data_IF_839064148761
#
_entry.id   IF_839064148761
#
_cell.length_a   1.000
_cell.length_b   1.000
_cell.length_c   1.000
_cell.angle_alpha   90.00
_cell.angle_beta   90.00
_cell.angle_gamma   90.00
#
_symmetry.space_group_name_H-M   'P 1'
#
loop_
_entity.id
_entity.type
_entity.pdbx_description
1 polymer ?
#
# COMPACT_ATOMS: atom_id res chain seq x y z
N UNK A 1 -31.11 -34.55 -37.17
CA UNK A 1 -29.10 -33.89 -38.17
C UNK A 1 -28.48 -33.56 -36.84
N UNK A 2 -27.54 -34.02 -37.16
CA UNK A 2 -25.86 -33.86 -36.04
C UNK A 2 -25.53 -32.51 -36.22
N UNK A 3 -25.34 -32.14 -34.90
CA UNK A 3 -24.82 -30.44 -34.57
C UNK A 3 -23.79 -30.83 -34.85
N UNK A 4 -22.54 -29.86 -35.41
CA UNK A 4 -21.15 -29.48 -36.35
C UNK A 4 -20.72 -29.65 -34.55
N UNK A 5 -19.44 -30.37 -34.04
CA UNK A 5 -18.86 -30.29 -32.80
C UNK A 5 -18.21 -29.05 -32.61
N UNK A 6 -17.69 -28.30 -33.73
CA UNK A 6 -17.43 -26.67 -33.61
C UNK A 6 -18.49 -25.71 -33.09
N UNK A 7 -19.74 -26.32 -33.23
CA UNK A 7 -21.07 -25.30 -32.76
C UNK A 7 -21.15 -25.97 -31.19
N UNK A 8 -20.88 -27.25 -30.78
CA UNK A 8 -21.13 -27.35 -29.59
C UNK A 8 -20.09 -26.73 -28.48
N UNK A 9 -19.24 -26.90 -29.34
CA UNK A 9 -17.48 -26.46 -28.30
C UNK A 9 -17.28 -24.83 -28.28
N UNK A 10 -18.24 -24.42 -29.52
CA UNK A 10 -18.31 -23.15 -29.04
C UNK A 10 -19.07 -22.51 -27.92
N UNK A 11 -20.17 -23.01 -28.10
CA UNK A 11 -21.34 -22.88 -27.30
C UNK A 11 -21.03 -23.12 -25.59
N UNK A 12 -20.42 -24.02 -25.41
CA UNK A 12 -19.46 -24.53 -23.91
C UNK A 12 -18.93 -23.63 -23.82
N UNK A 13 -18.09 -23.19 -24.80
CA UNK A 13 -17.08 -22.14 -24.53
C UNK A 13 -17.47 -20.73 -23.86
N UNK A 14 -18.86 -20.09 -25.00
CA UNK A 14 -19.18 -19.05 -24.14
C UNK A 14 -20.53 -19.58 -23.35
N UNK A 15 -21.01 -20.35 -22.68
CA UNK A 15 -21.57 -20.88 -21.75
C UNK A 15 -20.75 -20.54 -20.26
N UNK A 16 -19.74 -21.00 -20.30
CA UNK A 16 -18.57 -21.12 -19.30
C UNK A 16 -17.91 -19.40 -19.06
N UNK A 17 -17.33 -18.90 -20.29
CA UNK A 17 -17.28 -17.39 -20.18
C UNK A 17 -18.65 -16.47 -19.92
N UNK A 18 -19.57 -16.64 -19.95
CA UNK A 18 -21.07 -15.99 -19.40
C UNK A 18 -21.01 -16.54 -17.87
N UNK A 19 -20.86 -17.54 -17.74
CA UNK A 19 -21.28 -17.91 -16.27
C UNK A 19 -19.86 -17.61 -15.25
N UNK A 20 -18.84 -17.87 -15.92
CA UNK A 20 -17.87 -17.08 -15.21
C UNK A 20 -17.81 -15.84 -14.82
N UNK A 21 -17.99 -14.83 -15.67
CA UNK A 21 -18.23 -13.29 -15.38
C UNK A 21 -19.53 -12.67 -14.88
N UNK A 22 -20.70 -13.75 -14.63
CA UNK A 22 -21.38 -13.81 -14.05
C UNK A 22 -21.51 -14.36 -12.41
N UNK A 23 -20.89 -15.18 -12.13
CA UNK A 23 -19.80 -15.70 -10.90
C UNK A 23 -19.19 -14.34 -10.19
N UNK A 24 -18.18 -14.07 -11.26
CA UNK A 24 -17.48 -13.01 -10.74
C UNK A 24 -17.72 -11.42 -10.32
N UNK A 25 -19.04 -11.28 -11.28
CA UNK A 25 -20.20 -10.00 -10.58
C UNK A 25 -20.81 -10.15 -9.55
N UNK A 26 -21.61 -11.46 -9.31
CA UNK A 26 -22.70 -11.41 -8.66
C UNK A 26 -22.33 -12.63 -7.09
N UNK A 27 -21.10 -13.04 -7.34
CA UNK A 27 -21.20 -13.61 -5.82
C UNK A 27 -19.53 -12.79 -5.35
N UNK A 28 -20.18 -12.13 -4.04
CA UNK A 28 -19.30 -11.46 -2.97
C UNK A 28 -18.82 -12.08 -2.63
N UNK A 29 -17.35 -12.58 -2.48
CA UNK A 29 -16.33 -13.36 -1.26
C UNK A 29 -15.92 -12.61 -0.23
N UNK A 30 -15.51 -11.14 -0.33
CA UNK A 30 -15.18 -10.04 0.32
C UNK A 30 -16.08 -9.21 1.59
N UNK A 31 -15.88 -8.93 2.88
CA UNK A 31 -16.26 -8.25 3.38
C UNK A 31 -17.00 -6.92 3.17
N UNK A 32 -17.44 -6.16 3.66
CA UNK A 32 -17.90 -4.85 3.42
C UNK A 32 -17.44 -3.94 3.23
N UNK A 33 -17.29 -3.20 1.86
CA UNK A 33 -16.33 -2.00 1.61
C UNK A 33 -16.44 -0.57 2.57
N UNK A 34 -15.96 -0.19 3.43
CA UNK A 34 -15.48 0.67 4.35
C UNK A 34 -14.55 1.72 4.26
N UNK A 35 -13.37 1.59 3.32
CA UNK A 35 -12.69 2.88 2.82
C UNK A 35 -12.95 3.38 1.29
N UNK A 36 -12.57 4.51 0.52
CA UNK A 36 -12.36 4.84 -0.41
C UNK A 36 -11.55 3.83 -1.74
N UNK A 37 -10.19 3.51 -0.79
CA UNK A 37 -9.80 2.65 -1.97
C UNK A 37 -10.56 0.96 -1.87
N UNK A 38 -11.15 0.35 -0.71
CA UNK A 38 -12.01 -0.89 -1.30
C UNK A 38 -12.67 -1.23 -2.34
N UNK A 39 -13.11 0.00 -2.83
CA UNK A 39 -13.82 -0.33 -4.40
C UNK A 39 -13.01 -0.93 -5.38
N UNK A 40 -11.50 -0.02 -5.57
CA UNK A 40 -11.05 0.08 -6.26
C UNK A 40 -10.22 -1.68 -6.47
N UNK A 41 -9.47 -2.49 -5.32
CA UNK A 41 -9.55 -3.39 -5.28
C UNK A 41 -10.20 -4.09 -5.81
N UNK A 42 -11.69 -4.17 -5.06
CA UNK A 42 -13.18 -5.27 -5.39
C UNK A 42 -13.12 -5.55 -6.75
N UNK A 43 -13.22 -4.51 -7.98
CA UNK A 43 -12.91 -4.13 -8.94
C UNK A 43 -11.69 -5.02 -9.81
N UNK A 44 -10.59 -5.15 -9.29
CA UNK A 44 -9.93 -6.23 -9.78
C UNK A 44 -10.29 -7.30 -9.26
N UNK A 45 -10.40 -7.67 -7.97
CA UNK A 45 -10.57 -9.18 -7.38
C UNK A 45 -12.21 -9.80 -8.32
N UNK A 46 -13.05 -9.12 -8.89
CA UNK A 46 -14.23 -9.42 -9.41
C UNK A 46 -13.64 -10.17 -11.10
N UNK A 47 -12.83 -9.12 -11.59
CA UNK A 47 -12.00 -9.65 -12.65
C UNK A 47 -11.10 -10.83 -12.41
N UNK A 48 -10.46 -10.72 -11.69
CA UNK A 48 -9.49 -12.29 -11.28
C UNK A 48 -10.06 -13.22 -10.47
N UNK A 49 -11.15 -13.14 -9.86
CA UNK A 49 -12.22 -14.24 -9.37
C UNK A 49 -12.87 -14.66 -10.73
N UNK A 50 -13.22 -13.85 -12.11
CA UNK A 50 -14.05 -14.43 -13.16
C UNK A 50 -13.21 -15.08 -13.61
N UNK A 51 -11.96 -14.72 -14.24
CA UNK A 51 -10.82 -15.99 -14.88
C UNK A 51 -10.99 -16.79 -14.13
N UNK A 52 -10.54 -16.59 -12.63
CA UNK A 52 -9.98 -17.62 -12.42
C UNK A 52 -11.60 -18.86 -12.16
N UNK A 53 -12.68 -18.58 -11.97
CA UNK A 53 -13.61 -19.89 -12.04
C UNK A 53 -13.97 -20.20 -13.91
N UNK A 54 -13.47 -19.27 -14.68
CA UNK A 54 -13.18 -20.01 -16.11
C UNK A 54 -12.57 -20.91 -15.99
N UNK A 55 -11.58 -20.62 -15.66
CA UNK A 55 -10.46 -21.23 -15.50
C UNK A 55 -10.34 -23.07 -14.71
N UNK A 56 -10.94 -22.65 -13.65
CA UNK A 56 -10.94 -24.08 -12.79
C UNK A 56 -12.58 -24.53 -12.84
N UNK A 57 -13.39 -24.13 -13.57
CA UNK A 57 -14.42 -24.91 -13.99
C UNK A 57 -14.47 -25.78 -15.27
N UNK A 58 -13.31 -24.86 -16.16
CA UNK A 58 -13.15 -24.70 -17.98
C UNK A 58 -11.92 -26.07 -17.61
N UNK A 59 -10.79 -26.33 -16.78
CA UNK A 59 -9.89 -27.46 -16.42
C UNK A 59 -10.40 -28.41 -15.82
N UNK A 60 -11.49 -28.35 -14.46
CA UNK A 60 -11.91 -29.56 -13.80
C UNK A 60 -13.00 -30.49 -14.69
N UNK A 61 -13.73 -29.61 -15.67
CA UNK A 61 -14.50 -29.87 -16.35
C UNK A 61 -13.87 -30.98 -17.32
N UNK A 62 -13.01 -30.26 -18.09
CA UNK A 62 -11.83 -31.31 -18.70
C UNK A 62 -11.15 -32.04 -18.60
N UNK A 63 -10.85 -32.26 -17.20
CA UNK A 63 -10.44 -33.33 -16.20
C UNK A 63 -11.09 -34.40 -16.12
N UNK A 64 -12.68 -34.19 -15.59
CA UNK A 64 -13.91 -34.92 -15.23
C UNK A 64 -14.32 -35.46 -16.85
N UNK A 65 -14.34 -34.80 -17.54
CA UNK A 65 -14.77 -35.56 -19.06
C UNK A 65 -13.82 -36.40 -19.14
N UNK A 66 -12.64 -36.29 -19.19
CA UNK A 66 -11.41 -37.13 -19.75
C UNK A 66 -11.29 -38.44 -18.59
N UNK A 67 -11.78 -38.84 -17.38
CA UNK A 67 -11.62 -39.56 -16.72
C UNK A 67 -12.91 -40.66 -16.83
N UNK A 68 -14.02 -39.99 -17.32
CA UNK A 68 -15.29 -40.41 -17.60
C UNK A 68 -15.19 -40.90 -19.09
N UNK A 69 -14.74 -40.46 -19.77
CA UNK A 69 -14.64 -40.68 -21.47
C UNK A 69 -13.85 -41.58 -22.09
N UNK A 70 -12.37 -41.76 -20.91
CA UNK A 70 -11.08 -42.26 -21.20
C UNK A 70 -11.06 -43.28 -20.15
N UNK A 71 -11.89 -43.56 -19.25
CA UNK A 71 -11.22 -44.20 -18.31
C UNK A 71 -11.69 -45.83 -19.49
N UNK A 72 -10.45 -46.80 -18.80
CA UNK A 72 -10.68 -47.94 -19.26
C UNK A 72 -11.84 -48.90 -18.42
N UNK A 73 -12.26 -49.65 -19.54
CA UNK A 73 -13.65 -50.81 -19.33
C UNK A 73 -13.27 -51.99 -19.08
N UNK A 74 -13.78 -52.56 -18.02
CA UNK A 74 -13.93 -54.08 -18.10
C UNK A 74 -13.24 -54.80 -19.16
N UNK A 75 -11.77 -55.86 -19.25
CA UNK A 75 -11.80 -56.65 -20.58
C UNK A 75 -11.08 -55.59 -21.43
N UNK A 76 -10.87 -54.03 -21.17
CA UNK A 76 -9.74 -53.79 -22.25
C UNK A 76 -8.65 -53.74 -21.68
N UNK A 77 -7.54 -54.59 -23.18
CA UNK A 77 -6.33 -54.61 -23.03
C UNK A 77 -5.82 -54.17 -24.05
N UNK A 78 -6.34 -53.77 -25.13
CA UNK A 78 -5.69 -52.17 -26.00
C UNK A 78 -5.43 -50.99 -25.51
N UNK A 79 -3.59 -50.45 -25.77
CA UNK A 79 -3.67 -49.32 -25.25
C UNK A 79 -4.13 -48.21 -26.38
N UNK A 80 -4.41 -46.77 -25.23
CA UNK A 80 -5.10 -45.66 -26.04
C UNK A 80 -4.34 -45.14 -27.76
N UNK A 81 -5.13 -44.76 -28.27
CA UNK A 81 -4.17 -43.90 -29.52
C UNK A 81 -3.14 -43.26 -28.85
N UNK A 82 -1.82 -43.67 -29.85
CA UNK A 82 -0.43 -42.64 -29.46
C UNK A 82 -1.04 -41.54 -30.50
N UNK A 83 -1.36 -40.26 -30.13
CA UNK A 83 -1.37 -38.78 -30.57
C UNK A 83 -0.37 -38.06 -30.27
N UNK A 84 0.27 -38.04 -31.19
CA UNK A 84 1.59 -36.95 -30.33
C UNK A 84 1.06 -35.68 -30.95
N UNK A 85 1.64 -34.68 -30.73
CA UNK A 85 1.73 -33.14 -31.01
C UNK A 85 0.44 -32.94 -31.68
N UNK A 86 -0.02 -31.24 -31.68
CA UNK A 86 -0.99 -30.45 -32.05
C UNK A 86 -0.67 -28.92 -32.33
N UNK A 87 0.09 -28.89 -33.04
CA UNK A 87 0.31 -27.42 -33.80
C UNK A 87 -0.36 -26.37 -33.34
N UNK A 88 -1.35 -26.64 -33.81
CA UNK A 88 -2.67 -25.44 -33.41
C UNK A 88 -2.90 -25.20 -32.43
N UNK A 89 -3.71 -27.01 -31.38
CA UNK A 89 -4.14 -26.64 -30.06
C UNK A 89 -2.77 -25.69 -29.09
N UNK A 90 -1.20 -26.14 -29.52
CA UNK A 90 -0.21 -26.14 -29.05
C UNK A 90 -0.20 -24.20 -28.62
N UNK A 91 -0.55 -24.25 -30.39
CA UNK A 91 -0.55 -22.00 -30.19
C UNK A 91 -1.25 -21.70 -29.58
N UNK A 92 -3.00 -22.19 -29.40
CA UNK A 92 -3.49 -22.06 -29.01
C UNK A 92 -3.92 -21.55 -27.57
N UNK A 93 -2.99 -22.86 -26.91
CA UNK A 93 -2.83 -23.06 -25.46
C UNK A 93 -2.31 -21.99 -25.01
N UNK A 94 -1.15 -21.25 -25.64
CA UNK A 94 -0.19 -20.60 -25.45
C UNK A 94 0.07 -19.37 -25.42
N UNK A 95 -1.06 -19.04 -26.54
CA UNK A 95 -1.37 -17.70 -27.09
C UNK A 95 -2.16 -17.30 -25.53
N UNK A 96 -3.52 -17.94 -25.26
CA UNK A 96 -4.67 -17.60 -24.67
C UNK A 96 -3.93 -16.90 -23.24
N UNK A 97 -3.16 -18.05 -22.38
CA UNK A 97 -2.30 -16.86 -21.17
C UNK A 97 -1.89 -16.19 -21.35
N UNK A 98 -1.03 -15.78 -22.66
CA UNK A 98 0.09 -14.98 -22.79
C UNK A 98 -0.75 -13.63 -23.03
N UNK A 99 -1.68 -13.31 -23.41
CA UNK A 99 -2.68 -13.01 -23.64
C UNK A 99 -3.30 -12.30 -21.83
N UNK A 100 -3.91 -13.29 -21.15
CA UNK A 100 -4.68 -12.99 -19.97
C UNK A 100 -3.59 -12.69 -19.40
N UNK A 101 -2.31 -12.79 -19.56
CA UNK A 101 -1.20 -12.43 -18.19
C UNK A 101 -0.95 -11.29 -18.73
N UNK A 102 -0.63 -10.60 -19.64
CA UNK A 102 -0.58 -9.51 -20.87
C UNK A 102 -1.88 -8.24 -19.82
N UNK A 103 -3.11 -8.68 -20.27
CA UNK A 103 -3.97 -8.18 -19.66
C UNK A 103 -3.99 -7.99 -18.67
N UNK A 104 -4.13 -8.95 -17.68
CA UNK A 104 -4.22 -8.68 -15.95
C UNK A 104 -3.01 -8.10 -15.40
N UNK A 105 -1.73 -8.04 -16.34
CA UNK A 105 -0.76 -7.15 -15.90
C UNK A 105 -1.25 -5.65 -15.90
N UNK A 106 -1.06 -5.25 -17.07
CA UNK A 106 -1.77 -4.17 -17.74
C UNK A 106 -2.70 -3.30 -16.68
N UNK A 107 -3.82 -3.97 -16.51
CA UNK A 107 -4.71 -3.57 -15.33
C UNK A 107 -4.38 -3.46 -13.99
N UNK A 108 -3.60 -4.50 -13.91
CA UNK A 108 -3.34 -4.44 -12.42
C UNK A 108 -2.13 -3.37 -11.97
N UNK A 109 -1.23 -2.97 -13.20
CA UNK A 109 -0.56 -1.85 -12.92
C UNK A 109 -1.74 0.03 -12.96
N UNK A 110 -2.77 0.17 -13.39
CA UNK A 110 -3.45 1.29 -13.47
C UNK A 110 -4.20 1.25 -12.17
N UNK A 111 -4.28 0.13 -11.21
CA UNK A 111 -5.36 -0.05 -10.40
C UNK A 111 -4.19 0.21 -9.45
N UNK A 112 -2.47 -0.39 -9.60
CA UNK A 112 -2.21 0.16 -8.37
C UNK A 112 -1.32 1.57 -8.93
N UNK A 113 -1.43 2.62 -9.82
CA UNK A 113 -0.87 4.25 -9.77
C UNK A 113 -1.85 4.47 -9.35
N UNK A 114 -3.74 4.58 -9.63
CA UNK A 114 -4.94 4.84 -8.83
C UNK A 114 -4.45 4.64 -7.64
N UNK A 115 -4.02 4.02 -6.60
CA UNK A 115 -3.69 3.96 -5.34
C UNK A 115 -2.38 4.63 -4.72
N UNK A 116 -2.18 5.42 -5.74
CA UNK A 116 -0.70 6.16 -4.97
C UNK A 116 0.28 5.70 -5.57
N UNK A 117 0.60 4.63 -6.00
CA UNK A 117 2.26 4.16 -6.99
C UNK A 117 2.92 3.93 -5.94
N UNK A 118 3.99 4.16 -6.35
CA UNK A 118 5.41 3.90 -5.49
C UNK A 118 5.65 5.19 -5.31
N UNK A 119 5.46 5.84 -4.34
CA UNK A 119 6.50 6.89 -3.73
C UNK A 119 8.12 6.54 -4.38
N UNK A 120 9.23 6.99 -4.90
CA UNK A 120 10.36 6.52 -5.13
C UNK A 120 11.30 6.42 -3.97
N UNK A 121 11.14 5.29 -3.53
CA UNK A 121 11.97 4.79 -1.88
C UNK A 121 13.39 5.55 -1.81
N UNK A 122 13.81 5.75 -3.50
CA UNK A 122 15.04 6.91 -2.99
C UNK A 122 15.13 7.78 -4.34
N UNK A 123 14.58 8.98 -3.80
CA UNK A 123 14.84 10.14 -4.98
C UNK A 123 16.62 10.18 -5.02
N UNK A 124 16.77 9.97 -5.88
CA UNK A 124 19.13 9.91 -6.15
C UNK A 124 18.98 11.70 -6.36
N UNK A 125 18.16 12.26 -5.90
CA UNK A 125 18.18 13.87 -5.86
C UNK A 125 18.67 13.96 -4.22
N UNK A 126 18.61 13.51 -3.75
CA UNK A 126 19.29 13.69 -2.25
C UNK A 126 20.57 12.74 -2.35
N UNK A 127 21.17 11.78 -3.51
CA UNK A 127 22.29 11.85 -3.46
C UNK A 127 23.28 12.99 -4.57
N UNK A 128 23.02 13.58 -4.81
CA UNK A 128 23.88 14.48 -5.80
C UNK A 128 23.35 15.85 -5.06
N UNK A 129 23.43 16.51 -4.09
CA UNK A 129 23.64 17.81 -3.29
C UNK A 129 24.74 17.79 -2.59
N UNK A 130 25.29 17.96 -3.66
CA UNK A 130 26.62 18.58 -3.27
C UNK A 130 28.18 17.74 -3.27
N UNK A 131 28.52 16.83 -3.89
CA UNK A 131 29.94 16.08 -3.56
C UNK A 131 30.69 16.47 -4.68
N UNK A 132 30.73 17.91 -5.48
CA UNK A 132 31.42 18.68 -6.39
C UNK A 132 32.46 19.77 -5.22
N UNK A 133 32.19 19.37 -3.97
CA UNK A 133 32.74 20.49 -3.85
C UNK A 133 34.35 19.91 -2.09
N UNK A 134 34.66 18.92 -2.41
CA UNK A 134 35.22 18.07 -1.33
C UNK A 134 36.51 17.33 -1.88
N UNK A 135 36.34 17.28 -3.27
CA UNK A 135 37.83 16.73 -3.73
C UNK A 135 38.55 17.30 -4.82
N UNK A 136 39.04 18.81 -3.88
CA UNK A 136 39.88 19.37 -4.81
C UNK A 136 40.57 20.03 -4.23
N UNK A 137 40.89 19.69 -2.29
CA UNK A 137 42.00 20.31 -1.22
C UNK A 137 42.36 18.79 -0.68
N UNK A 138 42.90 18.37 -0.99
CA UNK A 138 44.26 17.60 -0.70
C UNK A 138 45.29 17.44 -1.78
N UNK A 139 45.70 18.97 -2.08
CA UNK A 139 46.94 18.74 -2.31
C UNK A 139 47.82 19.73 -2.45
N UNK A 140 48.64 20.37 -1.11
CA UNK A 140 50.06 21.20 -1.48
C UNK A 140 50.04 21.59 0.28
N UNK A 141 50.87 21.13 0.85
CA UNK A 141 51.50 21.12 2.36
C UNK A 141 52.78 22.49 1.80
N UNK A 142 52.89 23.79 2.50
CA UNK A 142 54.56 24.28 2.69
C UNK A 142 54.36 25.86 1.59
N UNK A 143 54.35 26.72 2.56
CA UNK A 143 55.24 27.70 2.70
C UNK A 143 55.07 29.14 2.04
N UNK A 144 55.08 30.39 3.10
CA UNK A 144 55.88 31.32 2.33
C UNK A 144 55.02 32.70 2.37
N UNK A 145 55.63 33.47 3.47
CA UNK A 145 54.67 35.07 2.95
C UNK A 145 55.78 35.61 1.28
N UNK A 146 54.72 36.38 0.58
CA UNK A 146 55.20 37.23 0.12
C UNK A 146 54.18 37.82 -1.36
N UNK A 147 53.82 39.35 -1.22
CA UNK A 147 53.71 40.34 -2.12
C UNK A 147 54.19 39.94 -3.70
N UNK A 148 52.97 41.26 -4.27
CA UNK A 148 52.68 41.81 -5.62
C UNK A 148 51.95 41.08 -6.41
N UNK A 149 51.03 42.21 -7.04
CA UNK A 149 50.11 41.82 -8.21
C UNK A 149 51.54 42.31 -9.50
N UNK A 150 50.57 42.64 -10.68
CA UNK A 150 49.05 42.79 -11.75
C UNK A 150 48.97 42.51 -12.34
N UNK A 151 47.93 42.47 -13.46
CA UNK A 151 47.31 42.94 -14.65
C UNK A 151 47.56 41.52 -15.43
N UNK A 152 46.35 40.93 -16.22
CA UNK A 152 45.59 41.88 -17.35
C UNK A 152 44.60 41.28 -17.57
N UNK A 153 43.82 42.56 -18.02
CA UNK A 153 42.33 42.54 -18.94
C UNK A 153 41.60 41.39 -20.06
N UNK A 154 40.29 40.52 -19.73
CA UNK A 154 39.24 40.90 -20.63
C UNK A 154 37.73 40.77 -20.03
N UNK A 155 37.09 41.67 -20.10
CA UNK A 155 35.81 42.08 -20.31
C UNK A 155 34.64 40.55 -19.83
N UNK A 156 33.07 41.24 -19.07
CA UNK A 156 32.15 41.12 -19.65
C UNK A 156 30.93 40.22 -18.65
N UNK A 157 30.35 41.03 -18.14
CA UNK A 157 29.02 40.67 -17.48
C UNK A 157 29.09 39.98 -16.39
N UNK A 158 28.38 40.89 -15.69
CA UNK A 158 27.10 40.63 -14.36
C UNK A 158 27.11 39.81 -13.98
N UNK A 159 26.97 39.60 -12.41
CA UNK A 159 25.80 38.66 -11.48
C UNK A 159 26.13 39.39 -10.33
N UNK A 160 25.18 40.14 -9.84
CA UNK A 160 25.09 40.71 -8.75
C UNK A 160 24.44 39.52 -7.37
N UNK A 161 26.05 39.68 -6.94
CA UNK A 161 25.73 38.77 -5.28
C UNK A 161 24.94 39.32 -4.48
N UNK A 162 23.25 38.80 -4.68
CA UNK A 162 22.74 39.41 -3.21
C UNK A 162 22.82 38.39 -1.93
N UNK A 163 23.67 38.44 -0.83
CA UNK A 163 23.79 38.39 0.37
C UNK A 163 22.71 37.85 1.43
N UNK A 164 22.29 36.40 1.50
CA UNK A 164 21.27 36.09 2.38
C UNK A 164 22.00 34.72 2.59
N UNK A 165 22.91 34.94 4.03
CA UNK A 165 22.37 34.51 5.36
C UNK A 165 21.64 33.33 5.96
N UNK A 166 22.77 32.59 6.77
CA UNK A 166 22.23 30.81 7.29
C UNK A 166 21.48 31.18 7.72
N UNK A 167 20.22 29.98 7.91
CA UNK A 167 19.13 29.84 8.31
C UNK A 167 19.49 28.73 9.44
N UNK A 168 19.49 28.88 10.52
CA UNK A 168 19.54 27.60 11.80
C UNK A 168 18.26 27.01 12.08
N UNK A 169 17.75 25.97 11.14
CA UNK A 169 16.16 25.25 11.48
C UNK A 169 16.01 23.98 10.80
N UNK A 170 16.83 23.26 10.39
CA UNK A 170 16.33 21.88 9.91
C UNK A 170 16.47 20.73 10.52
N UNK A 171 15.40 20.57 11.41
CA UNK A 171 15.32 19.17 11.85
C UNK A 171 15.29 18.23 11.00
N UNK A 172 15.66 17.43 10.96
CA UNK A 172 15.47 16.13 9.56
C UNK A 172 14.49 15.56 9.69
N UNK A 173 13.59 15.94 8.68
CA UNK A 173 12.35 15.47 8.35
C UNK A 173 13.13 14.02 7.95
N UNK A 174 12.59 12.74 9.03
CA UNK A 174 12.40 11.22 9.10
C UNK A 174 12.12 10.88 7.55
N UNK A 175 12.80 10.06 6.83
CA UNK A 175 12.97 9.28 5.70
C UNK A 175 11.68 8.80 5.47
N UNK A 176 10.47 8.75 5.20
CA UNK A 176 9.40 8.01 4.85
C UNK A 176 9.32 7.11 3.92
N UNK A 177 9.72 5.78 4.21
CA UNK A 177 10.21 4.62 3.44
C UNK A 177 9.07 4.03 2.62
N UNK A 178 8.04 4.47 2.72
CA UNK A 178 6.76 3.94 1.20
C UNK A 178 4.90 3.91 2.19
N UNK A 179 3.92 3.97 1.22
CA UNK A 179 2.95 4.58 1.54
C UNK A 179 2.00 4.38 0.66
N UNK A 180 1.06 4.55 0.71
CA UNK A 180 -0.51 4.60 -0.30
C UNK A 180 -1.07 6.28 0.29
N UNK A 181 -0.43 6.84 -0.72
CA UNK A 181 -0.30 8.84 -0.29
C UNK A 181 -0.96 9.09 -1.33
N UNK A 182 -1.89 9.53 -1.33
CA UNK A 182 -2.15 11.22 -1.72
C UNK A 182 -3.30 12.04 -0.48
N UNK A 183 -2.77 12.28 0.83
CA UNK A 183 -3.39 13.05 1.51
C UNK A 183 -3.08 14.35 1.58
N UNK A 184 -4.29 15.41 1.13
CA UNK A 184 -3.74 17.09 0.99
C UNK A 184 -4.27 17.14 2.08
N UNK A 185 -3.77 18.60 3.02
CA UNK A 185 -4.06 19.59 3.71
C UNK A 185 -5.45 19.42 5.19
N UNK A 186 -6.10 18.39 4.94
CA UNK A 186 -7.21 18.27 5.99
C UNK A 186 -7.20 16.64 6.21
N UNK A 187 -6.00 16.29 6.35
CA UNK A 187 -5.73 14.82 6.85
C UNK A 187 -6.13 14.45 8.05
N UNK A 188 -6.43 13.93 9.00
CA UNK A 188 -6.03 13.49 10.49
C UNK A 188 -4.78 13.21 10.60
N UNK A 189 -4.03 13.47 11.46
CA UNK A 189 -2.65 13.02 11.71
C UNK A 189 -3.41 11.93 12.57
N UNK A 190 -2.54 10.58 12.52
CA UNK A 190 -2.36 9.48 13.42
C UNK A 190 -1.60 8.82 13.63
N UNK A 191 -0.44 8.92 14.45
CA UNK A 191 0.75 8.04 14.57
C UNK A 191 0.26 6.34 15.46
N UNK A 192 1.04 5.52 14.45
CA UNK A 192 0.56 4.44 15.15
C UNK A 192 1.92 3.54 15.66
N UNK A 193 2.04 2.74 16.48
CA UNK A 193 3.35 2.45 17.60
C UNK A 193 3.20 0.99 17.32
N UNK A 194 3.52 -0.07 16.84
CA UNK A 194 3.37 -1.05 16.96
C UNK A 194 4.48 -1.87 17.58
N UNK A 195 4.03 -2.71 18.75
CA UNK A 195 4.96 -3.66 19.39
C UNK A 195 4.22 -5.10 19.83
N UNK A 196 4.98 -5.97 20.40
CA UNK A 196 4.54 -7.25 20.76
C UNK A 196 3.66 -6.81 22.07
N UNK A 197 2.56 -7.49 21.93
CA UNK A 197 1.40 -7.45 20.64
C UNK A 197 0.29 -6.64 21.22
N UNK A 198 0.34 -5.22 20.85
CA UNK A 198 -0.17 -4.50 20.53
C UNK A 198 -0.34 -2.95 19.98
N UNK A 199 -1.16 -2.40 19.51
CA UNK A 199 -0.93 -1.49 18.17
C UNK A 199 -1.71 -0.58 19.38
N UNK A 200 -0.79 1.22 19.69
CA UNK A 200 -1.04 1.76 20.15
C UNK A 200 -0.97 3.25 19.21
N UNK A 201 -2.53 4.01 19.34
CA UNK A 201 -2.56 5.29 18.55
C UNK A 201 -2.74 6.55 19.26
N UNK A 202 -1.57 7.02 18.83
CA UNK A 202 -1.58 8.50 19.34
C UNK A 202 -2.08 9.62 18.50
N UNK A 203 -2.95 10.84 18.92
CA UNK A 203 -3.73 12.16 18.15
C UNK A 203 -2.61 12.92 18.50
N UNK A 204 -1.70 13.48 17.90
CA UNK A 204 -0.74 14.48 17.89
C UNK A 204 -1.72 15.88 18.50
N UNK A 205 -2.15 16.25 17.09
CA UNK A 205 -3.44 17.51 17.72
C UNK A 205 -3.80 17.40 19.42
N UNK A 206 -4.39 16.22 19.46
CA UNK A 206 -5.33 16.40 20.95
C UNK A 206 -4.69 15.74 21.76
N UNK A 207 -3.16 15.28 21.44
CA UNK A 207 -2.67 14.25 22.91
C UNK A 207 -3.29 12.99 23.34
N UNK A 208 -3.97 12.75 22.63
CA UNK A 208 -5.04 11.23 23.00
C UNK A 208 -3.89 10.25 22.81
N UNK A 209 -3.74 9.18 23.71
CA UNK A 209 -3.41 8.26 23.07
C UNK A 209 -4.60 6.78 23.87
N UNK A 210 -4.58 5.75 22.35
CA UNK A 210 -5.52 5.15 22.34
C UNK A 210 -5.44 3.55 22.17
N UNK A 211 -6.11 2.47 22.70
CA UNK A 211 -5.49 0.90 22.07
C UNK A 211 -6.16 0.61 20.98
N UNK A 212 -6.98 1.87 20.30
CA UNK A 212 -8.28 1.79 19.69
C UNK A 212 -7.96 2.65 18.45
N UNK A 213 -8.21 2.47 17.29
CA UNK A 213 -8.17 3.55 16.60
C UNK A 213 -9.37 3.84 16.20
N UNK A 214 -9.88 5.53 16.61
CA UNK A 214 -10.87 6.52 16.21
C UNK A 214 -10.69 7.50 15.26
N UNK A 215 -11.58 7.66 13.97
CA UNK A 215 -11.68 8.07 12.96
C UNK A 215 -12.91 8.78 12.64
N UNK A 216 -13.11 9.76 11.85
CA UNK A 216 -14.51 10.63 11.52
C UNK A 216 -14.38 9.54 9.81
N UNK A 217 -15.45 9.61 9.92
CA UNK A 217 -16.33 8.95 7.94
C UNK A 217 -15.92 10.48 7.27
N UNK A 218 -15.81 9.84 6.08
CA UNK A 218 -15.37 10.98 4.95
C UNK A 218 -14.30 11.93 5.43
N UNK A 219 -13.33 12.12 6.33
CA UNK A 219 -12.27 12.53 6.57
C UNK A 219 -11.02 11.79 5.87
N UNK A 220 -10.12 12.23 5.14
CA UNK A 220 -8.76 11.77 5.04
C UNK A 220 -8.23 11.45 6.30
N UNK A 221 -7.65 10.09 6.56
CA UNK A 221 -6.81 9.74 7.63
C UNK A 221 -5.47 9.83 7.23
N UNK A 222 -4.23 10.12 7.56
CA UNK A 222 -3.05 10.01 7.36
C UNK A 222 -2.21 8.80 9.09
N UNK A 223 -1.98 8.13 8.14
CA UNK A 223 -1.60 6.97 9.37
C UNK A 223 -0.01 7.06 9.42
N UNK A 224 0.85 7.59 10.21
CA UNK A 224 2.13 7.34 10.00
C UNK A 224 2.55 6.03 11.45
N UNK A 225 3.30 5.40 10.56
CA UNK A 225 3.44 3.82 11.39
C UNK A 225 4.83 3.52 11.91
N UNK A 226 5.22 3.13 13.02
CA UNK A 226 6.40 2.62 13.53
C UNK A 226 6.82 1.12 14.40
N UNK A 227 7.38 -0.13 14.42
CA UNK A 227 7.69 -0.57 15.23
C UNK A 227 8.56 -0.54 15.90
N UNK A 228 8.49 -0.77 17.12
CA UNK A 228 9.62 -0.52 18.41
C UNK A 228 10.30 -1.89 18.67
N UNK A 229 10.21 -3.17 17.68
CA UNK A 229 10.98 -4.15 17.84
C UNK A 229 10.71 -5.29 17.14
N UNK A 230 9.63 -6.03 16.79
CA UNK A 230 9.68 -6.70 15.05
C UNK A 230 8.87 -6.46 14.20
N UNK A 231 9.16 -6.79 13.15
CA UNK A 231 8.19 -6.65 11.92
C UNK A 231 6.73 -6.91 12.63
N UNK A 232 5.78 -6.04 11.95
CA UNK A 232 4.33 -6.32 12.14
C UNK A 232 3.43 -6.14 10.78
N UNK A 233 2.24 -6.28 11.13
CA UNK A 233 1.50 -5.42 9.77
C UNK A 233 -0.02 -5.08 10.17
N UNK A 234 -0.49 -3.91 9.54
CA UNK A 234 -1.47 -3.26 9.76
C UNK A 234 -2.53 -3.84 9.02
N UNK A 235 -3.58 -4.27 9.43
CA UNK A 235 -4.71 -4.66 8.53
C UNK A 235 -5.61 -4.79 8.87
N UNK A 236 -6.74 -4.19 7.96
CA UNK A 236 -8.32 -3.43 8.03
C UNK A 236 -8.98 -4.21 7.10
N UNK A 237 -9.09 -5.59 6.75
CA UNK A 237 -10.27 -6.07 5.98
C UNK A 237 -11.06 -5.36 5.31
N UNK A 238 -11.60 -4.64 5.63
CA UNK A 238 -12.93 -4.13 5.20
C UNK A 238 -12.45 -2.64 4.36
N UNK A 239 -10.96 -2.16 4.41
CA UNK A 239 -10.62 -0.93 3.77
C UNK A 239 -9.98 -1.81 2.89
N UNK A 240 -9.50 -3.45 2.58
CA UNK A 240 -8.40 -3.58 1.28
C UNK A 240 -7.17 -3.17 1.94
N UNK A 241 -6.78 -2.46 3.22
CA UNK A 241 -5.73 -2.21 3.25
C UNK A 241 -4.57 -2.72 4.33
N UNK A 242 -3.75 -3.67 3.75
CA UNK A 242 -2.93 -3.85 4.55
C UNK A 242 -1.27 -2.91 4.47
N UNK A 243 -0.67 -2.21 5.36
CA UNK A 243 0.75 -2.29 5.51
C UNK A 243 1.58 -2.92 6.73
N UNK A 244 3.08 -3.23 5.87
CA UNK A 244 4.05 -3.75 7.20
C UNK A 244 4.60 -2.63 8.22
N UNK A 245 4.70 -2.79 9.30
CA UNK A 245 5.12 -1.71 9.57
C UNK A 245 6.77 -2.29 9.87
N UNK A 246 7.64 -1.59 10.17
CA UNK A 246 9.18 -2.35 9.60
C UNK A 246 10.02 -0.95 11.09
N UNK A 247 10.74 -1.87 11.99
CA UNK A 247 11.53 -1.38 12.83
C UNK A 247 12.15 -0.86 12.59
N UNK A 248 12.75 0.83 12.68
CA UNK A 248 13.68 1.63 11.78
C UNK A 248 13.22 2.47 10.65
N UNK A 249 11.97 2.02 9.66
CA UNK A 249 11.44 2.15 8.47
C UNK A 249 9.93 2.68 8.58
N UNK A 250 9.86 3.84 9.25
CA UNK A 250 8.52 4.66 9.25
C UNK A 250 7.91 4.68 8.37
N UNK A 251 6.81 4.47 8.00
CA UNK A 251 5.72 3.95 6.92
C UNK A 251 4.68 4.59 7.06
N UNK A 252 4.29 5.69 6.11
CA UNK A 252 2.46 6.87 6.33
C UNK A 252 1.67 6.05 5.14
N UNK A 253 0.67 5.35 5.36
CA UNK A 253 -0.89 5.31 5.19
C UNK A 253 -1.88 6.28 5.05
N UNK A 254 -2.60 6.46 4.01
CA UNK A 254 -3.57 7.14 3.79
C UNK A 254 -4.94 6.85 3.81
N UNK A 255 -5.67 6.96 3.98
CA UNK A 255 -7.06 5.90 3.56
C UNK A 255 -7.88 7.39 3.97
N UNK A 256 -9.32 7.25 3.40
CA UNK A 256 -10.50 7.41 4.06
C UNK A 256 -11.86 6.32 4.06
N UNK A 257 -12.13 7.05 5.27
CA UNK A 257 -13.61 6.07 6.20
C UNK A 257 -14.60 6.51 5.14
N UNK A 258 -15.28 5.23 4.75
CA UNK A 258 -16.48 5.70 3.73
C UNK A 258 -17.82 5.13 4.63
N UNK A 259 -17.73 4.28 5.25
CA UNK A 259 -19.10 3.60 6.09
C UNK A 259 -18.64 4.32 8.02
N UNK A 260 -19.38 4.40 8.65
CA UNK A 260 -19.48 4.08 10.04
C UNK A 260 -19.71 2.79 10.80
N UNK A 261 -19.10 2.43 11.92
CA UNK A 261 -18.80 1.26 12.27
C UNK A 261 -17.67 0.98 13.23
N UNK A 262 -17.58 -0.52 13.23
CA UNK A 262 -15.82 -1.02 14.50
C UNK A 262 -16.20 -1.98 13.39
N UNK A 263 -14.87 -1.93 13.02
CA UNK A 263 -14.12 -3.03 12.14
C UNK A 263 -12.34 -3.54 12.32
N UNK A 264 -12.45 -4.57 12.55
CA UNK A 264 -11.19 -5.16 13.40
C UNK A 264 -10.10 -5.00 12.63
N UNK A 265 -8.79 -4.74 13.23
CA UNK A 265 -7.22 -4.11 12.66
C UNK A 265 -6.53 -5.78 13.53
N UNK A 266 -5.74 -6.13 12.53
CA UNK A 266 -5.06 -7.66 12.63
C UNK A 266 -3.72 -7.25 12.40
N UNK A 267 -2.63 -7.50 13.22
CA UNK A 267 -1.77 -8.28 12.91
C UNK A 267 -1.40 -9.02 11.55
N UNK A 268 -0.82 -8.88 10.37
CA UNK A 268 -0.75 -9.68 9.27
C UNK A 268 0.50 -9.69 8.91
N UNK A 269 1.56 -9.90 9.78
CA UNK A 269 2.83 -10.62 9.60
C UNK A 269 3.41 -11.14 10.65
N UNK A 270 4.28 -12.14 10.97
CA UNK A 270 4.54 -12.81 11.93
C UNK A 270 5.47 -12.33 13.02
N UNK A 271 4.47 -11.89 13.78
CA UNK A 271 5.59 -10.88 14.88
C UNK A 271 5.73 -11.62 16.61
N UNK A 272 5.27 -13.31 16.57
CA UNK A 272 6.01 -13.97 17.61
C UNK A 272 4.64 -14.82 18.20
N UNK A 273 4.63 -15.23 19.46
CA UNK A 273 3.99 -16.48 19.66
C UNK A 273 2.64 -15.87 20.28
N UNK A 274 2.77 -14.89 20.45
CA UNK A 274 1.13 -13.83 20.69
C UNK A 274 0.89 -13.33 19.46
N UNK A 275 0.74 -13.86 18.15
CA UNK A 275 0.75 -13.17 17.02
C UNK A 275 -1.04 -13.01 16.57
N UNK A 276 -1.23 -14.70 16.81
CA UNK A 276 -2.76 -14.40 16.42
C UNK A 276 -4.31 -13.50 17.32
N UNK A 277 -3.56 -13.44 18.46
CA UNK A 277 -3.89 -12.32 19.38
C UNK A 277 -3.79 -10.76 19.46
N UNK A 278 -2.95 -10.49 18.68
CA UNK A 278 -2.70 -9.23 18.40
C UNK A 278 -3.52 -8.47 17.08
N UNK A 279 -4.63 -7.81 18.11
CA UNK A 279 -5.75 -7.17 17.08
C UNK A 279 -6.50 -6.13 18.26
N UNK A 280 -7.11 -5.55 17.50
CA UNK A 280 -7.97 -4.18 17.82
C UNK A 280 -8.83 -3.33 17.24
N UNK A 281 -9.66 -2.52 16.94
CA UNK A 281 -10.55 -1.85 16.10
C UNK A 281 -10.34 -0.92 15.54
N UNK A 282 -10.65 -0.66 14.44
CA UNK A 282 -10.91 1.02 14.05
C UNK A 282 -12.64 1.23 13.90
N UNK A 283 -12.64 2.33 15.22
CA UNK A 283 -14.35 2.62 15.15
C UNK A 283 -14.13 4.09 14.39
N UNK A 284 -15.03 3.46 13.27
CA UNK A 284 -15.36 5.19 11.89
C UNK A 284 -16.54 5.87 12.90
N UNK A 285 -16.82 7.09 13.30
CA UNK A 285 -17.96 7.70 13.91
C UNK A 285 -18.16 8.47 13.05
N UNK A 286 -19.61 8.94 12.74
CA UNK A 286 -19.81 10.36 12.81
C UNK A 286 -18.98 11.61 12.84
N UNK A 287 -19.50 12.63 12.32
CA UNK A 287 -18.52 13.82 12.95
C UNK A 287 -18.59 13.76 14.17
N UNK A 288 -20.02 13.86 14.69
CA UNK A 288 -20.32 14.78 15.84
C UNK A 288 -20.14 14.05 17.20
N UNK A 289 -20.23 12.42 16.68
CA UNK A 289 -19.53 11.53 17.90
C UNK A 289 -18.16 11.37 17.53
N UNK A 290 -17.24 11.53 16.70
CA UNK A 290 -16.03 12.06 16.97
C UNK A 290 -14.98 13.01 17.72
N UNK A 291 -16.17 14.46 17.66
CA UNK A 291 -15.49 15.64 18.07
C UNK A 291 -15.80 15.23 19.75
N UNK A 292 -17.05 14.48 20.14
CA UNK A 292 -17.61 14.16 21.52
C UNK A 292 -16.30 12.96 22.13
N UNK A 293 -15.69 11.92 21.09
CA UNK A 293 -14.81 11.28 21.84
C UNK A 293 -13.31 12.33 21.86
N UNK A 294 -13.35 13.05 21.21
CA UNK A 294 -12.03 13.74 21.53
C UNK A 294 -11.94 14.40 22.52
N UNK A 295 -13.21 15.36 22.92
CA UNK A 295 -13.73 15.88 24.01
C UNK A 295 -13.23 15.59 24.95
N UNK A 296 -14.16 14.08 24.90
CA UNK A 296 -13.92 13.36 26.54
C UNK A 296 -12.37 12.52 27.16
N UNK A 297 -11.48 12.46 26.08
CA UNK A 297 -10.61 11.68 26.00
C UNK A 297 -9.50 12.63 25.48
N UNK A 298 -8.89 13.85 25.26
CA UNK A 298 -7.76 14.92 25.56
C UNK A 298 -7.55 15.00 27.02
N UNK A 299 -6.30 14.73 27.54
CA UNK A 299 -6.21 14.96 28.58
C UNK A 299 -6.26 16.27 28.94
N UNK A 300 -6.44 16.75 30.31
CA UNK A 300 -7.12 18.18 30.67
C UNK A 300 -6.00 19.07 30.32
N UNK A 301 -6.30 20.31 30.03
CA UNK A 301 -5.37 21.27 29.87
C UNK A 301 -4.40 21.34 31.60
N UNK A 302 -3.17 21.37 31.35
CA UNK A 302 -2.28 21.73 32.67
C UNK A 302 -2.75 23.34 33.55
N UNK A 303 -3.49 22.71 34.40
CA UNK A 303 -3.82 24.23 35.03
C UNK A 303 -2.71 24.74 35.37
N UNK A 304 -2.84 26.19 34.97
CA UNK A 304 -1.62 27.11 35.51
C UNK A 304 -1.79 27.24 36.92
N UNK A 305 -1.08 26.50 37.56
CA UNK A 305 -0.93 27.47 39.36
C UNK A 305 0.31 28.31 39.08
N UNK A 306 -1.26 29.11 39.55
CA UNK A 306 -0.55 30.88 38.88
C UNK A 306 0.13 30.42 40.93
N UNK A 307 1.63 30.11 40.62
CA UNK A 307 2.43 30.66 41.88
C UNK A 307 2.14 32.04 42.49
N UNK A 308 1.07 32.40 43.05
CA UNK A 308 0.86 33.58 44.40
C UNK A 308 2.14 33.73 44.70
N UNK A 309 2.58 35.18 43.97
CA UNK A 309 3.86 36.02 44.66
C UNK A 309 3.56 36.13 46.21
N UNK A 310 4.76 36.24 46.97
CA UNK A 310 4.44 36.29 48.22
C UNK A 310 4.65 38.14 48.08
N UNK A 311 4.32 38.94 49.15
CA UNK A 311 4.23 40.55 49.02
C UNK A 311 5.57 40.22 49.83
N UNK A 312 6.11 41.70 49.39
CA UNK A 312 6.91 41.95 49.57
C UNK A 312 6.90 42.32 51.37
N UNK A 313 7.92 41.71 52.16
CA UNK A 313 8.08 42.24 53.66
C UNK A 313 9.00 43.48 53.37
N UNK A 314 8.28 44.60 54.01
CA UNK A 314 8.63 45.92 54.29
C UNK A 314 10.18 45.99 55.50
#
# INVERSE_FOLDING_TARGET
MTIPTSLITLVLGMVLVLGGLWVGQNVNLLPVDASSNAPVYDALFQVLFSIGTILFVGVTGLLIFSLVRFRRLPGDRGDGLAIEGNLPLEILWTAIPAVVVLFVGIYSYDIYERMGGMTPLNGHEAMHGDVSSVMLAEHQHQGGDALAAPALLHEGADNSATLLADDPGEAQAERVWGGISTASGDALPVELTAMQFAFIFHYPDSSITSGELHVPVGRPVQLRMEARDVIHAFWVPQFRLKQDVIPGQPTVMSFTPTRPGTYPIVCAELCGPYHGGMRTNVVVHEQEAFEAWIHQNAPAAPSTVALAAAPPTG
#
